data_IF_714503291293
#
_entry.id   IF_714503291293
#
_cell.length_a   1.000
_cell.length_b   1.000
_cell.length_c   1.000
_cell.angle_alpha   90.00
_cell.angle_beta   90.00
_cell.angle_gamma   90.00
#
_symmetry.space_group_name_H-M   'P 1'
#
loop_
_entity.id
_entity.type
_entity.pdbx_description
1 polymer ?
#
# COMPACT_ATOMS: atom_id res chain seq x y z
N UNK A 1 -4.13 15.17 -54.28
CA UNK A 1 -5.48 15.14 -54.04
C UNK A 1 -5.97 14.08 -53.33
N UNK A 2 -5.36 13.62 -51.64
CA UNK A 2 -6.23 14.24 -50.55
C UNK A 2 -7.32 13.37 -50.74
N UNK A 3 -7.51 12.27 -49.93
CA UNK A 3 -8.38 11.59 -48.51
C UNK A 3 -7.69 11.29 -47.91
N UNK A 4 -7.63 11.62 -46.42
CA UNK A 4 -7.14 11.41 -45.10
C UNK A 4 -8.27 10.84 -44.60
N UNK A 5 -7.66 10.00 -43.59
CA UNK A 5 -8.64 10.11 -42.24
C UNK A 5 -9.72 8.42 -42.61
N UNK A 6 -9.04 6.96 -42.37
CA UNK A 6 -9.31 6.08 -41.56
C UNK A 6 -8.61 4.83 -41.09
N UNK A 7 -8.53 4.30 -39.66
CA UNK A 7 -7.94 3.36 -39.28
C UNK A 7 -6.62 4.19 -38.08
N UNK A 8 -6.84 5.29 -37.69
CA UNK A 8 -6.35 5.53 -36.45
C UNK A 8 -7.56 5.13 -35.15
N UNK A 9 -7.41 3.85 -35.46
CA UNK A 9 -8.43 3.44 -34.45
C UNK A 9 -8.02 1.95 -33.86
N UNK A 10 -6.87 1.42 -33.81
CA UNK A 10 -6.57 0.52 -33.23
C UNK A 10 -5.52 0.74 -32.11
N UNK A 11 -5.93 1.75 -31.43
CA UNK A 11 -4.67 2.36 -30.30
C UNK A 11 -5.23 1.92 -28.99
N UNK A 12 -6.73 2.13 -28.75
CA UNK A 12 -7.33 2.28 -27.71
C UNK A 12 -8.35 1.65 -27.07
N UNK A 13 -8.02 0.29 -27.34
CA UNK A 13 -8.90 -0.71 -26.57
C UNK A 13 -7.60 -2.13 -26.20
N UNK A 14 -6.68 -2.06 -25.19
CA UNK A 14 -7.12 -2.74 -23.50
C UNK A 14 -6.10 -2.09 -22.64
N UNK A 15 -6.58 -1.05 -22.54
CA UNK A 15 -6.09 -0.05 -21.30
C UNK A 15 -6.97 -0.22 -20.03
N UNK A 16 -8.04 -1.49 -19.87
CA UNK A 16 -8.57 -2.09 -18.92
C UNK A 16 -8.44 -3.18 -18.45
N UNK A 17 -7.24 -3.20 -17.60
CA UNK A 17 -6.41 -4.41 -16.59
C UNK A 17 -5.16 -3.21 -15.74
N UNK A 18 -5.66 -2.46 -15.59
CA UNK A 18 -5.12 -1.75 -13.85
C UNK A 18 -6.07 -3.06 -13.16
N UNK A 19 -5.55 -4.69 -13.01
CA UNK A 19 -5.21 -5.58 -12.57
C UNK A 19 -5.41 -4.51 -10.95
N UNK A 20 -6.51 -4.64 -9.99
CA UNK A 20 -6.00 -4.06 -8.41
C UNK A 20 -4.98 -5.47 -8.19
N UNK A 21 -3.77 -5.10 -7.74
CA UNK A 21 -2.51 -5.66 -7.56
C UNK A 21 -2.66 -4.72 -6.59
N UNK A 22 -3.08 -5.59 -5.14
CA UNK A 22 -2.95 -5.23 -3.93
C UNK A 22 -1.52 -5.94 -3.46
N UNK A 23 -0.92 -5.19 -2.95
CA UNK A 23 0.86 -4.98 -3.11
C UNK A 23 0.92 -6.62 -2.35
N UNK A 24 0.22 -7.13 -1.57
CA UNK A 24 0.75 -8.64 -1.09
C UNK A 24 0.34 -9.56 -1.77
N UNK A 25 -0.21 -9.68 -3.32
CA UNK A 25 -1.06 -10.52 -4.09
C UNK A 25 0.18 -11.12 -4.90
N UNK A 26 1.49 -10.75 -4.52
CA UNK A 26 2.89 -11.44 -5.34
C UNK A 26 3.08 -12.33 -4.69
N UNK A 27 2.81 -13.29 -4.38
CA UNK A 27 2.71 -14.28 -3.55
C UNK A 27 4.41 -15.24 -3.64
N UNK A 28 5.04 -15.06 -4.39
CA UNK A 28 6.00 -15.24 -4.81
C UNK A 28 7.23 -14.23 -4.27
N UNK A 29 6.94 -13.04 -4.57
CA UNK A 29 7.96 -11.62 -3.89
C UNK A 29 7.49 -11.74 -1.86
N UNK A 30 6.18 -11.80 -1.33
CA UNK A 30 6.22 -11.90 0.09
C UNK A 30 6.59 -13.11 0.25
N UNK A 31 7.14 -13.04 1.24
CA UNK A 31 7.57 -14.30 2.41
C UNK A 31 6.47 -15.15 3.27
N UNK A 32 5.88 -13.60 3.15
CA UNK A 32 5.09 -13.42 4.95
C UNK A 32 3.71 -13.09 4.78
N UNK A 33 2.61 -13.46 5.00
CA UNK A 33 0.97 -12.87 4.37
C UNK A 33 0.56 -12.99 6.15
N UNK A 34 1.00 -11.59 7.10
CA UNK A 34 -0.12 -11.58 7.96
C UNK A 34 -1.44 -11.79 7.95
N UNK A 35 -1.78 -12.19 9.40
CA UNK A 35 -3.86 -12.12 9.66
C UNK A 35 -4.25 -11.04 9.62
N UNK A 36 -5.68 -10.41 9.27
CA UNK A 36 -5.72 -8.96 8.63
C UNK A 36 -7.16 -9.58 9.67
N UNK A 37 -7.63 -9.15 10.82
CA UNK A 37 -8.78 -9.07 11.08
C UNK A 37 -9.09 -7.77 11.87
N UNK A 38 -10.66 -7.53 11.65
CA UNK A 38 -10.85 -6.49 12.09
C UNK A 38 -10.49 -4.91 12.11
N UNK A 39 -9.75 -4.69 11.31
CA UNK A 39 -8.85 -3.54 10.96
C UNK A 39 -7.63 -3.76 12.38
N UNK A 40 -6.95 -4.87 12.61
CA UNK A 40 -5.74 -5.29 13.03
C UNK A 40 -5.12 -6.41 12.46
N UNK A 41 -4.02 -5.84 12.37
CA UNK A 41 -2.32 -6.99 11.80
C UNK A 41 -2.09 -7.71 13.12
N UNK A 42 -2.03 -8.97 12.94
CA UNK A 42 -1.75 -10.35 13.99
C UNK A 42 -0.72 -10.63 13.29
N UNK A 43 0.48 -10.59 13.80
CA UNK A 43 1.97 -10.99 13.81
C UNK A 43 2.39 -12.12 14.47
N UNK A 44 2.56 -13.17 14.13
CA UNK A 44 3.58 -14.35 15.05
C UNK A 44 4.53 -13.77 16.02
N UNK A 45 5.34 -12.80 15.91
CA UNK A 45 5.75 -12.33 17.25
C UNK A 45 4.97 -11.85 18.05
N UNK A 46 5.38 -11.94 19.18
CA UNK A 46 4.33 -11.39 21.03
C UNK A 46 4.70 -9.55 20.64
N UNK A 47 5.64 -9.13 19.90
CA UNK A 47 6.01 -7.66 20.04
C UNK A 47 4.86 -7.06 18.62
N UNK A 48 4.45 -7.45 18.22
CA UNK A 48 3.34 -7.47 16.56
C UNK A 48 4.32 -6.33 15.83
N UNK A 49 5.58 -6.42 14.95
CA UNK A 49 6.17 -5.46 14.69
C UNK A 49 5.33 -5.40 13.43
N UNK A 50 4.36 -6.36 12.15
CA UNK A 50 4.00 -5.85 11.40
C UNK A 50 2.75 -4.59 11.75
N UNK A 51 1.78 -4.58 12.92
CA UNK A 51 1.03 -3.41 13.38
C UNK A 51 1.76 -2.14 13.66
N UNK A 52 3.03 -2.29 14.50
CA UNK A 52 3.81 -1.01 14.34
C UNK A 52 4.56 -0.64 13.32
N UNK A 53 4.58 -1.27 11.84
CA UNK A 53 5.57 -1.11 11.04
C UNK A 53 4.12 -0.28 10.09
N UNK A 54 2.89 -0.49 9.73
CA UNK A 54 2.01 0.05 9.61
C UNK A 54 1.78 1.44 9.85
N UNK A 55 1.04 1.34 11.42
CA UNK A 55 0.87 2.79 11.97
C UNK A 55 2.16 3.71 11.71
N UNK A 56 3.34 3.20 11.73
CA UNK A 56 4.17 4.35 10.86
C UNK A 56 4.13 4.66 9.51
N UNK A 57 3.92 3.96 8.86
CA UNK A 57 3.39 3.99 7.62
C UNK A 57 2.22 4.74 7.30
N UNK A 58 1.20 4.19 8.08
CA UNK A 58 -0.12 5.42 8.25
C UNK A 58 0.20 6.90 8.43
N UNK A 59 0.76 6.82 9.24
CA UNK A 59 1.39 8.52 10.39
C UNK A 59 1.81 9.12 8.70
N UNK A 60 3.00 8.56 7.63
CA UNK A 60 3.30 9.36 7.34
C UNK A 60 2.19 9.71 6.11
N UNK A 61 1.70 8.71 5.83
CA UNK A 61 0.48 8.75 4.31
C UNK A 61 -0.28 9.87 4.73
N UNK A 62 -0.96 10.08 6.21
CA UNK A 62 -1.36 11.39 6.29
C UNK A 62 -0.19 12.92 6.53
N UNK A 63 0.78 12.48 6.40
CA UNK A 63 1.67 13.31 6.17
C UNK A 63 1.58 14.22 4.60
N UNK A 64 1.67 13.46 3.74
CA UNK A 64 2.69 13.14 2.73
C UNK A 64 1.42 13.44 1.41
N UNK A 65 0.18 13.78 2.25
CA UNK A 65 -1.17 14.25 1.00
C UNK A 65 -1.62 12.95 0.69
N UNK A 66 -2.91 13.07 0.12
CA UNK A 66 -3.56 11.57 -0.24
C UNK A 66 -3.45 11.26 -1.68
N UNK A 67 -2.78 12.26 -2.78
CA UNK A 67 -2.64 11.99 -4.02
C UNK A 67 -3.70 12.79 -4.84
N UNK A 68 -5.07 12.91 -3.72
CA UNK A 68 -6.19 13.77 -4.17
C UNK A 68 -6.32 15.01 -4.11
N UNK A 69 -5.70 16.11 -4.75
CA UNK A 69 -5.61 17.67 -4.46
C UNK A 69 -5.84 17.81 -3.35
N UNK A 70 -6.37 18.84 -2.34
CA UNK A 70 -6.26 18.96 -1.09
C UNK A 70 -6.93 18.34 -0.27
N UNK A 71 -7.00 17.12 -0.61
CA UNK A 71 -7.75 15.81 0.70
C UNK A 71 -6.68 15.46 1.29
N UNK A 72 -6.95 14.99 2.44
CA UNK A 72 -6.39 14.66 3.67
C UNK A 72 -6.60 13.12 4.24
N UNK A 73 -6.00 12.40 4.46
CA UNK A 73 -6.53 11.52 4.85
C UNK A 73 -6.65 11.47 6.57
N UNK A 74 -8.34 11.05 6.94
CA UNK A 74 -8.26 11.46 8.05
C UNK A 74 -8.51 9.83 9.01
N UNK A 75 -9.06 8.67 8.45
CA UNK A 75 -8.99 7.39 8.68
C UNK A 75 -8.11 6.35 7.73
N UNK A 76 -7.94 5.12 8.81
CA UNK A 76 -7.77 4.06 7.92
C UNK A 76 -7.77 2.86 8.54
N UNK A 77 -7.73 1.63 7.32
CA UNK A 77 -8.19 0.64 7.78
C UNK A 77 -7.39 -0.45 7.34
N UNK A 78 -6.73 -1.54 7.82
CA UNK A 78 -5.68 -2.20 6.76
C UNK A 78 -6.89 -3.61 6.16
N UNK A 79 -6.28 -4.09 4.99
CA UNK A 79 -6.82 -4.95 4.55
C UNK A 79 -5.75 -5.86 4.37
N UNK A 80 -4.84 -6.02 3.90
CA UNK A 80 -3.56 -6.59 3.63
C UNK A 80 -2.42 -6.43 4.61
N UNK A 81 -1.70 -7.10 4.48
CA UNK A 81 -0.25 -7.04 5.37
C UNK A 81 0.81 -8.01 5.03
N UNK A 82 1.85 -8.00 4.61
CA UNK A 82 2.99 -8.56 4.13
C UNK A 82 4.42 -8.46 4.46
N UNK A 83 5.49 -8.96 4.26
CA UNK A 83 6.91 -9.12 4.90
C UNK A 83 7.57 -9.49 3.95
N UNK A 84 8.74 -9.64 3.48
CA UNK A 84 9.65 -9.82 2.65
C UNK A 84 10.86 -9.81 3.57
N UNK A 85 11.64 -10.91 3.59
CA UNK A 85 12.63 -10.65 4.42
C UNK A 85 14.13 -10.31 3.22
N UNK A 86 14.91 -9.72 3.90
CA UNK A 86 16.06 -9.73 2.71
C UNK A 86 17.32 -10.94 3.50
N UNK A 87 16.76 -11.24 5.03
CA UNK A 87 18.20 -12.15 5.49
C UNK A 87 17.49 -12.86 5.47
N UNK A 88 17.25 -14.37 5.13
CA UNK A 88 16.62 -15.32 5.53
C UNK A 88 17.42 -16.21 6.71
N UNK A 89 16.51 -16.08 7.78
CA UNK A 89 16.75 -16.52 9.52
C UNK A 89 15.68 -16.73 10.24
N UNK A 90 15.10 -17.87 10.17
CA UNK A 90 14.15 -18.10 11.51
C UNK A 90 12.79 -17.39 10.80
N UNK A 91 11.82 -18.25 11.71
CA UNK A 91 10.49 -17.15 11.56
C UNK A 91 11.00 -16.31 12.89
N UNK A 92 10.29 -15.24 13.17
CA UNK A 92 10.28 -13.85 13.73
C UNK A 92 11.37 -13.04 14.11
N UNK A 93 12.07 -13.33 13.42
CA UNK A 93 13.63 -12.36 12.85
C UNK A 93 13.39 -11.32 11.69
N UNK A 94 12.56 -10.51 12.02
CA UNK A 94 11.79 -9.36 11.28
C UNK A 94 12.81 -7.88 11.92
N UNK A 95 13.92 -8.10 10.92
CA UNK A 95 15.06 -7.44 11.45
C UNK A 95 15.82 -7.07 10.34
N UNK A 96 15.16 -7.06 9.04
CA UNK A 96 15.85 -6.48 7.75
C UNK A 96 14.78 -7.12 6.29
N UNK A 97 14.40 -5.89 6.15
CA UNK A 97 13.33 -6.30 5.05
C UNK A 97 12.23 -5.58 5.19
N UNK A 98 11.29 -5.80 4.11
CA UNK A 98 10.16 -4.95 3.37
C UNK A 98 8.63 -5.30 4.27
N UNK A 99 7.87 -4.47 4.52
CA UNK A 99 6.72 -4.18 5.02
C UNK A 99 6.06 -4.23 3.72
N UNK A 100 4.98 -4.58 3.05
CA UNK A 100 3.83 -4.08 2.58
C UNK A 100 2.13 -3.91 2.74
N UNK A 101 1.50 -3.18 2.77
CA UNK A 101 0.42 -2.56 2.87
C UNK A 101 -0.60 -2.39 2.34
N UNK A 102 -2.15 -2.90 2.17
CA UNK A 102 -3.14 -2.11 1.79
C UNK A 102 -3.82 -1.52 3.16
N UNK A 103 -4.36 -0.74 2.43
CA UNK A 103 -5.53 0.13 3.21
C UNK A 103 -6.44 0.56 2.45
N UNK A 104 -7.56 0.64 3.10
CA UNK A 104 -8.58 1.61 2.79
C UNK A 104 -8.41 2.97 3.61
N UNK A 105 -8.53 3.80 3.32
CA UNK A 105 -8.26 5.44 3.72
C UNK A 105 -9.77 5.88 3.50
N UNK A 106 -9.85 6.41 4.32
CA UNK A 106 -10.87 7.67 4.40
C UNK A 106 -10.41 9.29 4.37
N UNK A 107 -10.46 10.08 3.39
CA UNK A 107 -10.42 11.19 2.78
C UNK A 107 -11.61 12.41 3.56
N UNK A 108 -10.96 13.28 4.03
CA UNK A 108 -11.48 14.42 4.14
C UNK A 108 -11.12 15.81 3.29
N UNK A 109 -11.95 16.01 2.31
CA UNK A 109 -11.79 16.70 1.09
C UNK A 109 -12.14 18.05 1.29
N UNK A 110 -11.70 19.59 1.58
CA UNK A 110 -12.42 20.83 1.88
C UNK A 110 -13.37 20.80 1.23
N UNK A 111 -13.27 21.36 -0.63
CA UNK A 111 -14.08 21.14 -1.70
C UNK A 111 -15.24 19.77 -2.08
N UNK A 112 -15.42 18.88 -1.26
CA UNK A 112 -16.44 17.55 -1.42
C UNK A 112 -16.81 18.09 -0.24
N UNK A 113 -18.65 17.52 0.10
CA UNK A 113 -19.64 17.84 0.83
C UNK A 113 -19.61 16.07 1.18
N UNK A 114 -18.93 15.33 0.60
CA UNK A 114 -19.17 13.96 0.90
C UNK A 114 -17.57 12.96 1.02
N UNK A 115 -17.77 12.10 1.97
CA UNK A 115 -16.44 11.17 2.53
C UNK A 115 -16.16 10.53 1.08
N UNK A 116 -14.86 10.66 0.89
CA UNK A 116 -14.23 9.61 -0.15
C UNK A 116 -13.30 8.88 0.47
N UNK A 117 -13.70 7.14 0.10
CA UNK A 117 -12.58 6.07 0.58
C UNK A 117 -12.12 6.06 -0.94
N UNK A 118 -10.91 5.57 -0.54
CA UNK A 118 -9.56 5.03 -1.33
C UNK A 118 -8.50 4.07 -0.69
N UNK A 119 -8.75 3.15 -1.91
CA UNK A 119 -7.29 1.96 -1.36
C UNK A 119 -6.17 2.82 -1.21
N UNK A 120 -5.47 1.96 -0.72
CA UNK A 120 -3.81 2.75 -0.53
C UNK A 120 -2.86 2.01 -0.39
N UNK A 121 -2.06 1.78 -1.28
CA UNK A 121 -0.68 0.47 -0.77
C UNK A 121 0.37 1.35 -0.78
N UNK A 122 0.86 0.89 0.85
CA UNK A 122 2.46 1.53 1.25
C UNK A 122 3.02 0.43 1.68
N UNK A 123 4.42 0.61 1.09
CA UNK A 123 5.41 -0.24 1.69
C UNK A 123 6.70 0.48 2.59
N UNK A 124 7.40 -0.21 3.54
CA UNK A 124 8.40 0.12 4.60
C UNK A 124 9.63 -0.41 4.81
N UNK A 125 10.40 -0.05 4.69
CA UNK A 125 11.91 -1.12 4.94
C UNK A 125 12.17 -0.97 6.60
N UNK A 126 12.59 -1.98 7.29
CA UNK A 126 12.86 -1.65 8.22
C UNK A 126 14.72 -2.68 8.51
N UNK A 127 14.97 -2.03 9.57
CA UNK A 127 16.65 -2.65 9.58
C UNK A 127 16.76 -3.16 11.24
N UNK A 128 18.06 -4.08 11.14
CA UNK A 128 18.27 -4.63 12.34
C UNK A 128 17.79 -4.38 13.58
N UNK A 129 18.09 -2.90 13.95
CA UNK A 129 18.02 -2.05 15.04
C UNK A 129 16.37 -1.84 15.58
N UNK A 130 15.27 -2.84 14.25
CA UNK A 130 13.85 -1.86 14.30
C UNK A 130 13.58 -1.02 14.13
N UNK A 131 14.80 0.11 13.74
CA UNK A 131 14.82 1.65 13.06
C UNK A 131 14.21 0.94 11.84
N UNK A 132 13.03 2.27 11.27
CA UNK A 132 12.32 2.46 9.68
C UNK A 132 13.38 2.98 8.91
N UNK A 133 13.48 2.88 7.85
CA UNK A 133 14.26 3.80 6.62
C UNK A 133 13.44 3.52 5.48
N UNK A 134 12.87 5.34 5.41
CA UNK A 134 12.38 5.10 4.04
C UNK A 134 13.05 5.45 2.91
N UNK A 135 12.41 5.16 1.91
CA UNK A 135 11.28 5.43 1.31
C UNK A 135 10.30 4.89 1.06
N UNK A 136 8.99 5.80 0.98
CA UNK A 136 7.71 4.79 0.86
C UNK A 136 6.92 4.95 0.23
N UNK A 137 6.91 4.61 -1.24
CA UNK A 137 6.23 4.40 -2.39
C UNK A 137 4.64 4.09 -1.86
N UNK A 138 3.70 5.03 -2.23
CA UNK A 138 2.81 5.31 -1.65
C UNK A 138 1.67 4.96 -3.33
N UNK A 139 1.13 4.28 -2.98
CA UNK A 139 0.43 4.14 -4.78
C UNK A 139 -1.35 4.33 -3.94
N UNK A 140 -2.00 5.53 -4.68
CA UNK A 140 -3.56 5.83 -4.34
C UNK A 140 -4.34 5.12 -5.86
N UNK A 141 -5.03 4.49 -5.62
CA UNK A 141 -6.08 4.09 -6.53
C UNK A 141 -7.75 4.03 -6.08
#
# INVERSE_FOLDING_TARGET
MSRKSTLLAMAFLAMLGACDAIICDKSHYWLYKYRVKRGRIYDITRRNFAEIAYRKAMALVKTTGSGVGACTVVKHRPKAACYKSWRPGGPGRQSLGQYGFTSVVKLSCPFLKSTVYKKVDVSVYTRRDFSYWYPMATLFY
#
